data_IF_990546705856
#
_entry.id   IF_990546705856
#
_cell.length_a   1.000
_cell.length_b   1.000
_cell.length_c   1.000
_cell.angle_alpha   90.00
_cell.angle_beta   90.00
_cell.angle_gamma   90.00
#
_symmetry.space_group_name_H-M   'P 1'
#
loop_
_entity.id
_entity.type
_entity.pdbx_description
1 polymer ?
#
# COMPACT_ATOMS: atom_id res chain seq x y z
N UNK A 1 20.94 -18.04 -14.04
CA UNK A 1 20.26 -16.09 -15.14
C UNK A 1 19.61 -15.38 -14.69
N UNK A 2 18.70 -16.14 -13.71
CA UNK A 2 18.08 -15.41 -12.89
C UNK A 2 17.50 -14.20 -11.74
N UNK A 3 18.99 -14.58 -11.44
CA UNK A 3 18.61 -13.34 -10.32
C UNK A 3 18.43 -12.12 -10.68
N UNK A 4 18.99 -11.64 -11.88
CA UNK A 4 18.88 -9.64 -12.38
C UNK A 4 17.65 -9.13 -12.43
N UNK A 5 17.02 -10.47 -13.02
CA UNK A 5 15.35 -10.30 -13.37
C UNK A 5 14.26 -10.07 -11.95
N UNK A 6 14.88 -11.02 -11.03
CA UNK A 6 14.19 -10.66 -10.25
C UNK A 6 14.57 -9.50 -9.34
N UNK A 7 15.75 -8.95 -9.14
CA UNK A 7 16.43 -7.74 -8.66
C UNK A 7 15.35 -7.05 -9.35
N UNK A 8 15.59 -6.85 -10.51
CA UNK A 8 14.58 -5.48 -11.27
C UNK A 8 13.31 -5.63 -11.15
N UNK A 9 12.66 -6.48 -11.08
CA UNK A 9 11.37 -6.77 -10.99
C UNK A 9 11.00 -5.52 -9.79
N UNK A 10 11.50 -6.59 -8.53
CA UNK A 10 11.55 -5.76 -7.06
C UNK A 10 11.83 -4.20 -7.11
N UNK A 11 12.53 -3.81 -7.79
CA UNK A 11 12.85 -2.87 -7.79
C UNK A 11 11.73 -1.69 -8.52
N UNK A 12 11.05 -2.13 -9.70
CA UNK A 12 10.15 -1.41 -10.39
C UNK A 12 8.96 -1.32 -9.69
N UNK A 13 8.80 -2.34 -9.08
CA UNK A 13 7.33 -2.84 -7.78
C UNK A 13 7.56 -1.94 -6.62
N UNK A 14 8.34 -1.44 -6.52
CA UNK A 14 8.94 -0.89 -5.19
C UNK A 14 9.11 0.72 -4.90
N UNK A 15 9.21 1.09 -6.55
CA UNK A 15 9.85 2.58 -6.72
C UNK A 15 8.61 3.32 -7.85
N UNK A 16 7.56 2.61 -8.19
CA UNK A 16 6.56 3.58 -9.41
C UNK A 16 5.50 3.41 -8.48
N UNK A 17 4.88 4.11 -9.08
CA UNK A 17 3.09 4.26 -8.35
C UNK A 17 1.87 3.30 -8.70
N UNK A 18 1.11 2.76 -7.80
CA UNK A 18 0.44 1.54 -7.91
C UNK A 18 -0.25 1.20 -9.25
N UNK A 19 -0.25 2.27 -10.13
CA UNK A 19 -0.89 1.99 -11.67
C UNK A 19 -0.18 0.98 -12.22
N UNK A 20 1.18 1.70 -12.23
CA UNK A 20 2.14 1.35 -13.16
C UNK A 20 3.07 0.22 -12.74
N UNK A 21 2.61 -0.03 -11.25
CA UNK A 21 3.36 -1.50 -10.50
C UNK A 21 2.00 -2.28 -11.13
N UNK A 22 1.38 -2.66 -11.02
CA UNK A 22 0.08 -3.20 -11.70
C UNK A 22 0.42 -3.67 -13.01
N UNK A 23 0.51 -2.69 -14.25
CA UNK A 23 0.28 -2.75 -15.21
C UNK A 23 1.76 -3.80 -15.77
N UNK A 24 2.84 -3.31 -14.70
CA UNK A 24 4.25 -4.27 -14.88
C UNK A 24 3.94 -5.31 -14.78
N UNK A 25 3.60 -5.63 -13.54
CA UNK A 25 3.27 -7.04 -13.26
C UNK A 25 2.31 -7.81 -14.65
N UNK A 26 1.06 -7.62 -14.81
CA UNK A 26 0.41 -8.10 -15.92
C UNK A 26 1.18 -8.47 -17.04
N UNK A 27 2.21 -7.78 -17.42
CA UNK A 27 3.37 -8.06 -18.53
C UNK A 27 4.35 -9.15 -18.31
N UNK A 28 4.53 -8.94 -16.87
CA UNK A 28 5.30 -10.36 -16.53
C UNK A 28 4.64 -11.50 -16.70
N UNK A 29 3.33 -11.23 -15.97
CA UNK A 29 2.57 -12.68 -16.19
C UNK A 29 2.19 -13.31 -17.39
N UNK A 30 2.08 -12.58 -18.57
CA UNK A 30 1.71 -12.41 -19.86
C UNK A 30 3.33 -13.31 -20.60
N UNK A 31 4.43 -13.14 -19.93
CA UNK A 31 5.47 -13.08 -20.61
C UNK A 31 6.56 -14.27 -20.23
N UNK A 32 6.24 -15.02 -18.49
CA UNK A 32 7.05 -15.85 -18.46
C UNK A 32 6.68 -17.14 -18.92
N UNK A 33 7.87 -17.87 -19.61
CA UNK A 33 7.58 -18.98 -19.90
C UNK A 33 7.85 -20.09 -18.94
N UNK A 34 8.46 -19.92 -17.82
CA UNK A 34 8.72 -21.04 -17.05
C UNK A 34 7.93 -20.54 -15.36
N UNK A 35 7.05 -21.80 -15.33
CA UNK A 35 6.11 -22.38 -14.14
C UNK A 35 6.63 -21.66 -12.63
N UNK A 36 8.17 -21.82 -12.79
CA UNK A 36 8.48 -21.44 -11.11
C UNK A 36 8.76 -19.59 -11.00
N UNK A 37 8.80 -18.98 -12.53
CA UNK A 37 9.03 -17.72 -12.85
C UNK A 37 7.68 -16.87 -12.72
N UNK A 38 6.40 -17.65 -13.26
CA UNK A 38 5.32 -16.87 -12.83
C UNK A 38 4.88 -17.84 -11.62
N UNK A 39 5.05 -18.54 -10.93
CA UNK A 39 4.63 -18.49 -9.33
C UNK A 39 5.04 -17.58 -8.57
N UNK A 40 6.68 -17.13 -9.10
CA UNK A 40 7.24 -15.61 -8.13
C UNK A 40 6.45 -14.31 -8.49
N UNK A 41 6.12 -14.35 -9.52
CA UNK A 41 5.64 -13.05 -10.46
C UNK A 41 4.13 -12.61 -9.76
N UNK A 42 3.46 -14.12 -9.43
CA UNK A 42 2.05 -13.85 -8.87
C UNK A 42 2.06 -13.30 -7.38
N UNK A 43 3.13 -14.20 -6.59
CA UNK A 43 3.72 -13.68 -5.12
C UNK A 43 4.19 -12.50 -5.24
N UNK A 44 4.85 -11.70 -5.77
CA UNK A 44 5.38 -10.18 -5.70
C UNK A 44 3.84 -9.60 -6.33
N UNK A 45 3.01 -9.82 -6.91
CA UNK A 45 2.41 -9.17 -7.30
C UNK A 45 0.72 -9.23 -6.07
N UNK A 46 0.67 -10.20 -5.08
CA UNK A 46 0.18 -10.03 -4.10
C UNK A 46 0.08 -9.77 -3.23
N UNK A 47 1.49 -9.70 -3.09
CA UNK A 47 2.44 -9.20 -1.99
C UNK A 47 2.33 -7.56 -2.49
N UNK A 48 2.72 -6.66 -3.54
CA UNK A 48 2.35 -5.45 -3.70
C UNK A 48 0.62 -4.96 -4.05
N UNK A 49 0.08 -5.66 -4.11
CA UNK A 49 -1.95 -5.48 -3.82
C UNK A 49 -2.11 -5.33 -2.36
N UNK A 50 -1.72 -6.36 -1.59
CA UNK A 50 -1.93 -6.43 -0.35
C UNK A 50 -1.30 -5.09 0.01
N UNK A 51 0.57 -4.76 0.02
CA UNK A 51 0.93 -3.48 0.64
C UNK A 51 0.07 -2.14 0.02
N UNK A 52 -0.33 -2.51 -0.90
CA UNK A 52 -1.03 -0.83 -1.98
C UNK A 52 -2.63 -1.23 -0.91
N UNK A 53 -2.90 -1.89 -0.75
CA UNK A 53 -4.36 -1.73 0.30
C UNK A 53 -4.27 -1.61 1.79
N UNK A 54 -3.35 -1.56 2.06
CA UNK A 54 -2.52 -1.61 3.41
C UNK A 54 -2.98 0.07 3.33
N UNK A 55 -1.77 0.62 2.31
CA UNK A 55 -1.75 1.79 2.16
C UNK A 55 -2.49 3.02 1.96
N UNK A 56 -4.00 2.50 1.07
CA UNK A 56 -5.02 3.01 0.57
C UNK A 56 -6.02 3.19 1.71
N UNK A 57 -5.84 2.25 2.86
CA UNK A 57 -6.82 2.00 4.04
C UNK A 57 -6.23 2.69 4.93
N UNK A 58 -4.82 3.23 5.55
CA UNK A 58 -4.53 3.89 6.24
C UNK A 58 -4.47 5.17 5.82
N UNK A 59 -4.18 5.64 4.85
CA UNK A 59 -4.50 6.71 4.22
C UNK A 59 -6.00 7.23 4.30
N UNK A 60 -7.00 6.61 3.97
CA UNK A 60 -8.40 6.46 4.39
C UNK A 60 -8.58 6.97 5.23
N UNK A 61 -8.34 6.15 6.49
CA UNK A 61 -8.48 6.63 7.84
C UNK A 61 -8.16 7.94 8.48
N UNK A 62 -6.59 8.36 8.19
CA UNK A 62 -6.56 9.69 8.39
C UNK A 62 -7.27 10.95 7.65
N UNK A 63 -7.40 10.82 6.18
CA UNK A 63 -8.30 11.77 5.98
C UNK A 63 -9.66 12.14 6.13
N UNK A 64 -10.17 10.93 7.08
CA UNK A 64 -11.34 10.76 7.78
C UNK A 64 -11.09 11.61 8.72
N UNK A 65 -10.69 11.00 9.93
CA UNK A 65 -10.32 11.62 10.96
C UNK A 65 -9.58 13.38 10.97
N UNK A 66 -8.40 13.60 10.05
CA UNK A 66 -8.56 14.87 9.65
C UNK A 66 -10.19 15.89 9.17
N UNK A 67 -10.75 15.29 8.37
CA UNK A 67 -12.14 15.98 7.85
C UNK A 67 -13.24 16.55 9.20
N UNK A 68 -13.18 15.15 9.99
CA UNK A 68 -13.74 15.28 11.29
C UNK A 68 -13.21 16.26 12.48
N UNK A 69 -11.89 16.40 12.44
CA UNK A 69 -11.44 17.29 13.34
C UNK A 69 -11.70 18.85 12.44
N UNK A 70 -11.57 18.61 11.62
CA UNK A 70 -11.38 20.17 10.62
C UNK A 70 -13.10 20.44 10.86
N UNK A 71 -14.16 19.36 10.87
CA UNK A 71 -15.63 20.12 11.30
C UNK A 71 -15.87 20.41 12.55
N UNK A 72 -14.87 20.39 13.35
CA UNK A 72 -14.90 20.48 14.81
C UNK A 72 -15.60 19.66 15.75
N UNK A 73 -15.50 18.16 15.06
CA UNK A 73 -15.97 17.18 16.06
C UNK A 73 -15.05 16.62 17.01
N UNK A 74 -15.50 16.36 18.14
CA UNK A 74 -14.53 16.33 19.35
C UNK A 74 -14.24 14.87 19.60
N UNK A 75 -12.90 14.78 19.98
CA UNK A 75 -12.31 13.38 20.00
C UNK A 75 -13.07 12.09 20.04
N UNK A 76 -13.81 12.10 21.56
CA UNK A 76 -15.00 11.55 21.63
C UNK A 76 -15.71 10.64 21.23
N UNK A 77 -16.26 11.79 20.15
CA UNK A 77 -16.87 11.34 18.65
C UNK A 77 -16.38 10.89 18.06
N UNK A 78 -14.83 11.21 17.49
CA UNK A 78 -14.19 10.54 15.93
C UNK A 78 -14.33 8.97 17.17
N UNK A 79 -13.40 9.15 18.04
CA UNK A 79 -13.26 7.32 18.79
C UNK A 79 -14.38 6.58 18.89
N UNK A 80 -15.57 7.06 18.51
CA UNK A 80 -17.09 6.31 18.23
C UNK A 80 -17.13 6.03 16.75
N UNK A 81 -16.78 6.72 16.50
CA UNK A 81 -17.54 6.50 14.91
C UNK A 81 -16.06 5.71 14.24
N UNK A 82 -14.65 5.67 14.25
CA UNK A 82 -13.65 5.61 13.94
C UNK A 82 -12.90 4.37 14.54
N UNK A 83 -13.25 4.11 15.97
CA UNK A 83 -12.79 3.49 17.08
C UNK A 83 -10.91 3.87 16.98
N UNK A 84 -10.85 4.83 16.39
CA UNK A 84 -9.37 5.60 16.86
C UNK A 84 -9.17 6.43 17.98
N UNK A 85 -8.96 6.35 18.98
CA UNK A 85 -8.28 7.25 19.58
C UNK A 85 -6.79 8.12 19.13
N UNK A 86 -6.63 9.59 20.28
CA UNK A 86 -5.71 10.45 19.84
C UNK A 86 -4.48 10.05 19.67
N UNK A 87 -4.08 9.02 20.33
CA UNK A 87 -3.10 8.61 20.56
C UNK A 87 -2.25 7.49 19.41
N UNK A 88 -3.39 6.39 19.09
CA UNK A 88 -3.78 5.80 17.64
C UNK A 88 -3.50 6.26 16.85
N UNK A 89 -4.27 7.83 16.31
CA UNK A 89 -4.45 8.39 15.30
C UNK A 89 -2.96 9.38 14.99
N UNK A 90 -1.90 9.34 16.06
CA UNK A 90 -0.80 10.17 15.97
C UNK A 90 -0.25 9.19 15.19
N UNK A 91 0.44 8.25 16.03
CA UNK A 91 1.28 6.93 15.13
C UNK A 91 0.42 6.68 14.08
N UNK A 92 -0.74 6.62 13.43
CA UNK A 92 -1.26 6.14 12.12
C UNK A 92 -0.78 7.37 10.92
N UNK A 93 -0.90 8.61 11.76
CA UNK A 93 0.09 9.31 11.00
C UNK A 93 1.46 9.37 10.57
N UNK A 94 1.87 9.45 11.33
CA UNK A 94 3.10 8.97 11.70
C UNK A 94 3.28 7.87 10.64
N UNK A 95 2.60 6.33 10.31
CA UNK A 95 2.98 5.31 9.62
C UNK A 95 2.61 6.29 7.80
N UNK A 96 1.66 6.67 7.88
CA UNK A 96 1.23 7.18 6.64
C UNK A 96 2.30 8.33 5.81
N UNK A 97 2.59 9.57 6.73
CA UNK A 97 4.11 9.62 6.60
C UNK A 97 5.46 9.18 5.92
N UNK A 98 5.61 7.83 6.82
CA UNK A 98 6.86 7.32 6.10
C UNK A 98 6.49 6.71 5.16
N UNK A 99 5.30 6.27 4.72
CA UNK A 99 4.84 5.77 3.25
C UNK A 99 4.75 6.67 1.94
N UNK A 100 4.92 7.70 2.55
CA UNK A 100 4.79 8.73 1.22
C UNK A 100 5.96 9.77 1.83
N UNK A 101 7.25 9.73 1.35
CA UNK A 101 7.75 10.70 1.72
C UNK A 101 8.62 12.08 0.63
#
# INVERSE_FOLDING_TARGET
SGYYVERFVRYILSTQDRETASRFGEVLRRYSEGDDMRTYAQELLAEGRAEGREEGTLRTQVEMVENLLREGASWSLIERVTGLDEAQFDVLKARVQRLNP
#
